data_IF_330843423631
#
_entry.id   IF_330843423631
#
_cell.length_a   1.000
_cell.length_b   1.000
_cell.length_c   1.000
_cell.angle_alpha   90.00
_cell.angle_beta   90.00
_cell.angle_gamma   90.00
#
_symmetry.space_group_name_H-M   'P 1'
#
loop_
_entity.id
_entity.type
_entity.pdbx_description
1 polymer ?
#
# COMPACT_ATOMS: atom_id res chain seq x y z
N UNK A 1 15.67 -8.54 -19.45
CA UNK A 1 15.52 -7.27 -18.09
C UNK A 1 15.98 -8.06 -16.87
N UNK A 2 17.31 -7.89 -16.77
CA UNK A 2 17.42 -8.38 -15.09
C UNK A 2 16.32 -7.28 -13.59
N UNK A 3 15.73 -7.88 -13.04
CA UNK A 3 14.96 -7.33 -11.97
C UNK A 3 16.30 -7.23 -10.90
N UNK A 4 17.68 -5.96 -11.22
CA UNK A 4 18.23 -6.01 -10.50
C UNK A 4 17.68 -4.84 -9.22
N UNK A 5 17.35 -5.09 -8.59
CA UNK A 5 16.92 -4.23 -6.97
C UNK A 5 18.05 -4.19 -6.28
N UNK A 6 18.69 -2.66 -5.90
CA UNK A 6 19.88 -2.90 -5.15
C UNK A 6 19.40 -3.66 -3.95
N UNK A 7 19.91 -4.47 -3.69
CA UNK A 7 20.23 -5.13 -1.83
C UNK A 7 19.61 -3.98 -1.00
N UNK A 8 20.74 -2.97 -1.07
CA UNK A 8 19.90 -1.80 -0.38
C UNK A 8 19.05 -0.80 -0.25
N UNK A 9 17.98 -1.08 -1.44
CA UNK A 9 16.53 -0.87 -1.73
C UNK A 9 15.63 -1.27 -0.74
N UNK A 10 16.15 -2.79 -0.94
CA UNK A 10 15.00 -3.77 -0.19
C UNK A 10 15.65 -3.45 1.50
N UNK A 11 16.94 -3.51 1.96
CA UNK A 11 17.21 -3.07 3.37
C UNK A 11 16.67 -2.38 4.39
N UNK A 12 16.66 -0.52 3.36
CA UNK A 12 15.89 0.78 3.23
C UNK A 12 14.45 0.36 3.43
N UNK A 13 13.94 -0.33 2.53
CA UNK A 13 12.54 -0.80 2.44
C UNK A 13 12.01 -1.49 4.02
N UNK A 14 12.63 -2.01 4.63
CA UNK A 14 12.90 -3.12 6.04
C UNK A 14 12.53 -1.73 7.03
N UNK A 15 13.68 -0.87 7.29
CA UNK A 15 13.75 0.01 7.48
C UNK A 15 12.64 1.33 8.09
N UNK A 16 11.94 1.49 6.41
CA UNK A 16 10.78 2.08 6.97
C UNK A 16 9.62 1.69 8.17
N UNK A 17 9.88 0.25 8.24
CA UNK A 17 8.79 -0.09 9.41
C UNK A 17 8.86 0.60 10.71
N UNK A 18 10.02 0.85 11.06
CA UNK A 18 10.65 1.65 11.88
C UNK A 18 10.31 3.24 11.79
N UNK A 19 9.87 3.64 12.99
CA UNK A 19 9.12 5.27 13.32
C UNK A 19 10.30 6.48 12.93
N UNK A 20 11.14 5.89 13.86
CA UNK A 20 12.99 7.13 13.89
C UNK A 20 13.05 7.05 12.63
N UNK A 21 13.21 5.71 11.80
CA UNK A 21 13.61 6.02 10.49
C UNK A 21 12.97 7.00 9.54
N UNK A 22 11.65 6.17 9.30
CA UNK A 22 10.67 7.18 8.68
C UNK A 22 10.65 9.03 9.21
N UNK A 23 10.78 9.04 10.21
CA UNK A 23 11.17 10.29 10.87
C UNK A 23 12.70 10.89 10.32
N UNK A 24 13.38 10.07 10.22
CA UNK A 24 14.47 10.83 9.62
C UNK A 24 14.86 11.33 8.26
N UNK A 25 13.64 10.69 7.59
CA UNK A 25 13.80 10.54 6.01
C UNK A 25 12.93 12.34 5.77
N UNK A 26 12.26 13.10 6.82
CA UNK A 26 11.50 13.96 7.01
C UNK A 26 12.23 15.18 7.10
N UNK A 27 13.97 14.98 7.17
CA UNK A 27 14.22 16.53 7.35
C UNK A 27 14.67 17.60 6.85
N UNK A 28 14.28 18.58 7.34
CA UNK A 28 14.33 20.26 6.76
C UNK A 28 12.70 20.14 6.01
N UNK A 29 11.53 19.27 7.02
CA UNK A 29 10.01 19.73 6.74
C UNK A 29 9.71 21.06 7.17
N UNK A 30 8.57 21.26 6.20
CA UNK A 30 8.46 22.93 6.54
C UNK A 30 7.71 23.49 7.84
N UNK A 31 6.61 22.32 8.26
CA UNK A 31 6.16 22.34 9.25
C UNK A 31 6.47 21.99 10.94
N UNK A 32 6.24 22.62 11.44
CA UNK A 32 6.91 23.11 13.35
C UNK A 32 6.23 23.06 14.02
N UNK A 33 6.15 23.40 15.66
CA UNK A 33 5.57 23.82 16.54
C UNK A 33 4.59 23.31 16.65
N UNK A 34 3.35 24.20 16.49
CA UNK A 34 1.83 24.30 16.21
C UNK A 34 0.96 23.69 15.34
N UNK A 35 1.27 23.26 14.29
CA UNK A 35 1.22 22.62 12.65
C UNK A 35 0.16 21.52 13.35
N UNK A 36 -0.45 20.95 12.59
CA UNK A 36 -0.91 19.91 11.92
C UNK A 36 -0.51 18.82 11.13
N UNK A 37 0.65 19.53 10.59
CA UNK A 37 1.31 18.92 9.71
C UNK A 37 2.66 18.50 9.95
N UNK A 38 3.22 18.50 11.15
CA UNK A 38 4.62 18.18 11.76
C UNK A 38 5.11 17.22 11.14
N UNK A 39 6.73 17.06 11.20
CA UNK A 39 7.19 15.85 10.28
C UNK A 39 6.94 14.80 11.65
N UNK A 40 6.67 14.64 12.72
CA UNK A 40 6.62 13.49 13.67
C UNK A 40 5.06 13.00 13.66
N UNK A 41 4.37 13.56 13.13
CA UNK A 41 2.63 13.29 12.96
C UNK A 41 2.76 12.83 11.67
N UNK A 42 3.45 13.19 10.21
CA UNK A 42 3.65 12.44 9.33
C UNK A 42 4.13 11.79 9.64
N UNK A 43 5.27 10.85 10.09
CA UNK A 43 6.62 9.48 10.50
C UNK A 43 5.18 8.79 11.23
N UNK A 44 4.28 9.06 12.07
CA UNK A 44 3.57 8.37 12.89
C UNK A 44 2.42 7.76 12.48
N UNK A 45 1.85 8.69 11.30
CA UNK A 45 0.89 8.76 10.35
C UNK A 45 1.10 7.44 9.02
N UNK A 46 2.64 6.61 9.19
CA UNK A 46 3.15 6.19 8.50
C UNK A 46 4.11 6.56 6.89
N UNK A 47 3.80 8.31 6.91
CA UNK A 47 4.46 8.81 5.91
C UNK A 47 6.21 9.02 6.11
N UNK A 48 6.77 8.77 4.75
CA UNK A 48 8.04 8.76 4.72
C UNK A 48 8.28 10.09 3.28
N UNK A 49 9.37 10.48 3.50
CA UNK A 49 10.08 11.20 2.10
C UNK A 49 10.91 10.32 1.27
N UNK A 50 10.08 9.63 0.13
CA UNK A 50 10.71 8.74 -0.72
C UNK A 50 12.05 9.23 -1.65
N UNK A 51 11.70 10.48 -1.89
CA UNK A 51 13.05 11.02 -2.61
C UNK A 51 13.58 12.18 -1.55
N UNK A 52 14.34 12.34 -1.00
CA UNK A 52 15.57 13.25 -0.50
C UNK A 52 15.46 14.75 -1.01
N UNK A 53 15.59 14.57 -2.86
CA UNK A 53 15.80 16.16 -3.65
C UNK A 53 14.11 16.64 -4.09
N UNK A 54 13.28 15.61 -3.33
CA UNK A 54 11.70 15.92 -3.63
C UNK A 54 11.10 16.48 -2.32
N UNK A 55 11.09 17.53 -1.95
CA UNK A 55 11.02 18.09 -0.79
C UNK A 55 8.80 17.79 -0.60
N UNK A 56 8.33 18.30 -1.16
CA UNK A 56 7.29 18.02 -1.11
C UNK A 56 5.98 16.60 -1.44
N UNK A 57 6.73 15.35 -1.75
CA UNK A 57 5.98 14.10 -2.15
C UNK A 57 6.41 13.87 -0.99
N UNK A 58 5.44 12.89 -0.04
CA UNK A 58 5.36 12.22 0.83
C UNK A 58 4.55 10.66 0.67
N UNK A 59 5.17 9.89 0.60
CA UNK A 59 4.42 8.04 0.50
C UNK A 59 4.20 7.38 1.84
N UNK A 60 2.98 6.71 1.99
CA UNK A 60 2.88 5.68 3.20
C UNK A 60 3.65 4.39 2.80
N UNK A 61 4.82 3.86 3.84
CA UNK A 61 5.60 3.03 3.88
C UNK A 61 4.31 1.73 3.30
N UNK A 62 3.51 1.59 4.06
CA UNK A 62 2.68 0.02 4.01
C UNK A 62 1.88 0.57 2.43
N UNK A 63 1.10 1.11 1.82
CA UNK A 63 -0.17 1.00 1.09
C UNK A 63 0.45 1.85 -0.32
N UNK A 64 2.01 2.43 -0.10
CA UNK A 64 2.16 3.44 -1.14
C UNK A 64 1.44 4.45 -1.91
N UNK A 65 0.64 4.71 -0.62
CA UNK A 65 -0.21 6.22 -1.18
C UNK A 65 0.83 7.14 -1.25
N UNK A 66 1.25 7.78 -2.15
CA UNK A 66 1.74 9.07 -2.88
C UNK A 66 0.88 10.74 -2.46
N UNK A 67 1.46 11.41 -1.83
CA UNK A 67 0.22 12.85 -0.97
C UNK A 67 1.70 13.80 -1.44
N UNK A 68 0.85 14.97 -2.05
CA UNK A 68 1.91 16.17 -2.25
C UNK A 68 0.85 17.16 -2.12
N UNK A 69 1.43 18.55 -1.34
CA UNK A 69 0.61 19.73 -1.19
C UNK A 69 0.69 19.51 -0.40
N UNK A 70 1.06 19.12 0.99
CA UNK A 70 0.89 19.33 2.27
C UNK A 70 0.58 21.15 3.00
N UNK A 71 -0.04 21.30 3.68
CA UNK A 71 -0.10 22.49 4.57
C UNK A 71 -0.39 21.89 5.98
N UNK A 72 0.30 23.70 6.42
CA UNK A 72 0.05 23.59 8.10
C UNK A 72 -0.70 22.43 8.84
N UNK A 73 -2.52 23.25 8.72
CA UNK A 73 -3.20 22.43 9.16
C UNK A 73 -3.94 20.89 8.53
N UNK A 74 -3.11 20.43 8.06
CA UNK A 74 -3.09 19.04 7.22
C UNK A 74 -2.95 17.96 8.78
N UNK A 75 -3.50 17.04 8.87
CA UNK A 75 -3.86 16.07 9.78
C UNK A 75 -3.35 14.93 8.78
N UNK A 76 -2.82 14.48 9.31
CA UNK A 76 -1.85 13.22 7.97
C UNK A 76 -2.64 12.21 8.15
N UNK A 77 -2.93 11.65 9.53
CA UNK A 77 -4.15 10.59 9.59
C UNK A 77 -5.26 10.25 8.81
N UNK A 78 -6.34 11.73 9.08
CA UNK A 78 -7.06 12.18 7.80
C UNK A 78 -6.97 12.24 6.55
N UNK A 79 -5.89 12.27 6.27
CA UNK A 79 -5.56 12.58 5.03
C UNK A 79 -5.18 11.12 3.96
N UNK A 80 -4.57 10.20 4.85
CA UNK A 80 -4.31 8.86 4.90
C UNK A 80 -5.30 8.27 4.75
N UNK A 81 -6.62 8.26 5.84
CA UNK A 81 -7.77 7.91 5.70
C UNK A 81 -8.38 8.24 4.23
N UNK A 82 -9.00 9.58 4.18
CA UNK A 82 -9.31 9.88 2.95
C UNK A 82 -8.53 8.84 1.53
N UNK A 83 -7.40 9.52 1.62
CA UNK A 83 -7.08 8.64 0.14
C UNK A 83 -6.89 7.51 0.06
N UNK A 84 -6.21 6.91 1.05
CA UNK A 84 -6.35 5.28 1.21
C UNK A 84 -6.99 4.99 2.40
N UNK A 85 -8.37 4.43 2.16
CA UNK A 85 -9.24 3.69 3.07
C UNK A 85 -9.24 2.51 3.99
N UNK A 86 -8.37 1.86 3.19
CA UNK A 86 -8.32 0.12 3.23
C UNK A 86 -6.79 0.10 3.30
N UNK A 87 -5.67 1.01 3.91
CA UNK A 87 -4.44 0.70 4.44
C UNK A 87 -4.38 -0.02 5.52
N UNK A 88 -3.56 -1.30 5.03
CA UNK A 88 -3.68 -2.29 6.49
C UNK A 88 -3.15 -1.14 7.92
N UNK A 89 -1.92 -0.28 7.73
CA UNK A 89 -1.77 0.26 8.79
C UNK A 89 -2.51 1.38 9.20
N UNK A 90 -3.66 1.67 8.96
CA UNK A 90 -4.67 2.28 9.34
C UNK A 90 -5.36 1.76 10.54
N UNK A 91 -5.64 0.44 10.58
CA UNK A 91 -6.14 -0.70 11.56
C UNK A 91 -5.45 -0.98 12.39
N UNK A 92 -4.13 -0.90 12.12
CA UNK A 92 -3.00 -1.37 13.18
C UNK A 92 -2.93 -0.94 14.49
N UNK A 93 -2.00 -1.29 15.16
CA UNK A 93 -1.80 -0.66 16.38
C UNK A 93 -0.52 0.34 16.00
N UNK A 94 0.32 0.56 16.86
CA UNK A 94 1.58 1.48 16.04
C UNK A 94 2.47 0.29 16.23
N UNK A 95 3.58 0.47 15.01
CA UNK A 95 4.24 -0.50 14.81
C UNK A 95 5.22 -1.10 15.86
N UNK A 96 5.62 -0.37 16.75
CA UNK A 96 6.40 -0.49 18.32
C UNK A 96 5.81 -0.90 18.99
N UNK A 97 4.14 -1.24 19.05
CA UNK A 97 3.00 -1.69 19.65
C UNK A 97 3.17 -3.30 19.16
N UNK A 98 3.50 -3.56 18.08
CA UNK A 98 3.03 -5.40 17.60
C UNK A 98 3.97 -5.87 18.21
N UNK A 99 3.33 -7.56 18.47
CA UNK A 99 4.04 -8.45 18.63
C UNK A 99 4.64 -8.67 17.25
N UNK A 100 5.79 -9.50 17.31
CA UNK A 100 6.46 -10.14 16.18
C UNK A 100 5.73 -10.69 15.15
N UNK A 101 4.66 -11.40 15.12
CA UNK A 101 3.81 -12.34 14.30
C UNK A 101 3.16 -10.70 13.58
N UNK A 102 2.61 -9.64 14.00
CA UNK A 102 1.87 -8.78 13.85
C UNK A 102 2.56 -8.16 12.99
N UNK A 103 3.99 -7.85 13.36
CA UNK A 103 4.87 -6.60 12.30
C UNK A 103 5.45 -7.50 11.34
N UNK A 104 5.13 -9.14 11.52
CA UNK A 104 5.75 -9.48 10.09
C UNK A 104 4.38 -9.70 9.14
N UNK A 105 3.30 -10.18 9.56
CA UNK A 105 2.44 -10.14 9.06
C UNK A 105 1.94 -8.75 7.82
N UNK A 106 2.47 -7.27 8.24
CA UNK A 106 2.29 -6.00 8.08
C UNK A 106 3.62 -6.09 7.14
N UNK A 107 4.66 -6.70 7.19
CA UNK A 107 6.09 -6.39 6.25
C UNK A 107 5.69 -7.13 4.76
N UNK A 108 4.98 -7.91 5.12
CA UNK A 108 4.71 -9.35 4.23
C UNK A 108 3.60 -8.51 3.42
N UNK A 109 2.38 -8.14 3.71
CA UNK A 109 1.16 -7.00 2.92
C UNK A 109 1.94 -6.03 2.63
N UNK A 110 2.57 -5.55 2.87
CA UNK A 110 3.85 -4.13 2.44
C UNK A 110 4.25 -4.64 0.92
N UNK A 111 5.26 -5.75 0.90
CA UNK A 111 6.15 -6.39 -0.07
C UNK A 111 5.04 -7.13 -1.16
N UNK A 112 4.14 -7.64 -0.76
CA UNK A 112 3.18 -7.76 -1.47
C UNK A 112 2.29 -6.81 -2.32
N UNK A 113 1.96 -6.16 -1.77
CA UNK A 113 1.58 -4.61 -1.94
C UNK A 113 2.76 -3.53 -3.33
N UNK A 114 4.00 -3.51 -2.61
CA UNK A 114 4.90 -3.08 -3.72
C UNK A 114 5.33 -3.45 -4.63
N UNK A 115 5.02 -5.49 -4.87
CA UNK A 115 5.34 -6.63 -5.81
C UNK A 115 4.64 -6.32 -6.57
N UNK A 116 3.02 -6.10 -6.27
CA UNK A 116 2.16 -5.32 -7.20
C UNK A 116 2.35 -4.09 -7.74
N UNK A 117 3.11 -3.13 -7.49
CA UNK A 117 2.75 -1.77 -8.25
C UNK A 117 4.16 -1.90 -8.81
N UNK A 118 4.97 -2.77 -8.84
CA UNK A 118 6.19 -2.91 -9.51
C UNK A 118 5.82 -3.48 -11.19
N UNK A 119 4.67 -4.29 -10.96
CA UNK A 119 4.49 -5.38 -12.08
C UNK A 119 3.59 -4.73 -12.52
N UNK A 120 2.73 -3.78 -12.34
CA UNK A 120 1.93 -3.30 -12.69
C UNK A 120 2.44 -1.88 -13.95
N UNK A 121 3.39 -1.70 -13.02
CA UNK A 121 4.58 -0.13 -13.45
C UNK A 121 4.93 -0.53 -14.82
N UNK A 122 5.52 -2.14 -14.65
CA UNK A 122 6.23 -2.71 -15.74
C UNK A 122 5.59 -3.49 -16.82
N UNK A 123 4.20 -4.04 -16.74
CA UNK A 123 3.29 -4.89 -17.42
C UNK A 123 1.75 -4.04 -17.28
N UNK A 124 1.21 -4.28 -18.94
CA UNK A 124 -0.48 -4.20 -18.36
C UNK A 124 -1.04 -5.30 -18.26
N UNK A 125 -0.97 -5.22 -16.56
CA UNK A 125 -2.01 -6.23 -15.71
C UNK A 125 -3.05 -6.56 -16.26
N UNK A 126 -3.64 -5.50 -16.79
CA UNK A 126 -5.52 -5.10 -17.21
C UNK A 126 -5.65 -6.33 -18.70
N UNK A 127 -4.30 -5.80 -19.45
CA UNK A 127 -4.36 -6.80 -21.07
C UNK A 127 -4.15 -8.17 -20.42
N UNK A 128 -3.24 -8.51 -20.02
CA UNK A 128 -3.22 -10.19 -19.33
C UNK A 128 -4.03 -10.91 -18.78
N UNK A 129 -4.73 -9.93 -17.75
CA UNK A 129 -5.99 -10.48 -17.18
C UNK A 129 -7.37 -10.42 -18.11
N UNK A 130 -7.48 -9.72 -18.92
CA UNK A 130 -8.22 -9.80 -20.05
C UNK A 130 -8.01 -10.89 -21.32
N UNK A 131 -6.94 -11.54 -21.17
CA UNK A 131 -6.69 -12.66 -22.35
C UNK A 131 -7.01 -13.91 -21.34
N UNK A 132 -6.38 -13.74 -20.10
CA UNK A 132 -6.93 -15.00 -18.75
C UNK A 132 -8.30 -15.34 -18.90
N UNK A 133 -9.11 -14.24 -18.64
CA UNK A 133 -10.60 -14.16 -18.75
C UNK A 133 -11.05 -15.00 -20.33
N UNK A 134 -10.47 -14.07 -21.04
CA UNK A 134 -11.08 -14.47 -22.27
C UNK A 134 -10.67 -16.29 -22.73
N UNK A 135 -9.75 -16.97 -22.57
CA UNK A 135 -9.19 -17.94 -22.20
C UNK A 135 -9.83 -18.71 -21.33
N UNK A 136 -10.32 -18.67 -20.42
CA UNK A 136 -11.21 -19.15 -19.15
C UNK A 136 -12.75 -19.35 -19.16
N UNK A 137 -13.10 -17.93 -19.99
CA UNK A 137 -14.69 -18.00 -21.13
C UNK A 137 -14.62 -19.21 -22.26
N UNK A 138 -13.48 -19.56 -22.80
CA UNK A 138 -13.09 -20.28 -23.89
C UNK A 138 -13.50 -22.11 -23.40
N UNK A 139 -12.29 -22.00 -21.93
CA UNK A 139 -12.32 -23.34 -21.54
C UNK A 139 -13.47 -24.14 -21.10
N UNK A 140 -14.00 -22.68 -20.43
CA UNK A 140 -15.42 -23.55 -19.52
C UNK A 140 -16.67 -23.32 -20.68
N UNK A 141 -16.58 -22.88 -21.85
CA UNK A 141 -17.70 -22.82 -22.95
C UNK A 141 -17.56 -24.62 -23.37
N UNK A 142 -16.42 -25.31 -23.22
CA UNK A 142 -16.04 -26.84 -24.49
C UNK A 142 -16.28 -27.41 -22.80
N UNK A 143 -16.49 -27.14 -21.61
CA UNK A 143 -16.88 -27.88 -20.88
C UNK A 143 -18.30 -28.31 -20.88
N UNK A 144 -18.42 -29.93 -20.42
CA UNK A 144 -19.93 -30.30 -20.34
C UNK A 144 -20.76 -29.76 -19.07
N UNK A 145 -21.82 -28.93 -19.60
CA UNK A 145 -22.77 -28.75 -18.33
C UNK A 145 -22.92 -29.70 -17.31
N UNK A 146 -22.56 -29.81 -16.25
CA UNK A 146 -22.58 -30.59 -14.89
C UNK A 146 -24.22 -30.82 -14.71
N UNK A 147 -24.77 -31.35 -14.70
CA UNK A 147 -26.16 -31.57 -14.42
C UNK A 147 -26.27 -31.35 -12.93
N UNK A 148 -26.91 -30.21 -12.05
CA UNK A 148 -26.85 -29.85 -10.72
C UNK A 148 -27.76 -31.39 -9.97
N UNK A 149 -27.36 -32.27 -9.63
CA UNK A 149 -27.53 -33.40 -8.56
C UNK A 149 -26.55 -32.68 -6.83
N UNK A 150 -27.56 -32.23 -6.24
CA UNK A 150 -27.38 -31.89 -4.89
C UNK A 150 -26.24 -31.59 -4.44
N UNK A 151 -26.42 -30.34 -3.63
CA UNK A 151 -25.59 -29.64 -2.32
C UNK A 151 -25.11 -30.85 -1.52
N UNK A 152 -23.98 -30.77 -1.26
CA UNK A 152 -22.83 -31.16 -0.30
C UNK A 152 -23.01 -30.02 0.68
N UNK A 153 -22.85 -29.99 1.71
CA UNK A 153 -22.04 -28.90 2.75
C UNK A 153 -20.78 -28.84 2.84
N UNK A 154 -19.50 -27.87 2.01
CA UNK A 154 -18.32 -27.91 2.55
C UNK A 154 -17.92 -26.92 3.15
N UNK A 155 -17.48 -26.57 4.30
CA UNK A 155 -17.27 -26.01 5.29
C UNK A 155 -16.64 -24.80 4.68
N UNK A 156 -17.13 -23.20 4.57
CA UNK A 156 -16.46 -22.19 4.05
C UNK A 156 -15.37 -22.03 5.28
N UNK A 157 -14.15 -22.28 4.50
CA UNK A 157 -13.05 -22.24 5.13
C UNK A 157 -12.27 -20.66 4.16
N UNK A 158 -13.07 -19.49 4.62
CA UNK A 158 -12.51 -17.94 4.06
C UNK A 158 -10.38 -18.02 4.26
N UNK A 159 -9.98 -18.54 4.02
CA UNK A 159 -8.74 -18.06 4.13
C UNK A 159 -8.68 -16.88 3.15
N UNK A 160 -8.84 -15.42 3.63
CA UNK A 160 -8.68 -14.49 3.08
C UNK A 160 -7.36 -14.45 2.25
N UNK A 161 -6.96 -15.22 1.20
CA UNK A 161 -5.40 -14.38 0.57
C UNK A 161 -5.79 -13.77 -0.80
N UNK A 162 -5.18 -12.21 -0.43
CA UNK A 162 -4.88 -11.01 -1.50
C UNK A 162 -6.62 -10.49 -0.87
N UNK A 163 -6.77 -9.48 -0.24
CA UNK A 163 -7.75 -7.92 -0.60
C UNK A 163 -7.04 -7.88 -2.39
N UNK A 164 -8.14 -7.61 -2.96
CA UNK A 164 -8.47 -6.67 -3.95
C UNK A 164 -7.92 -5.76 -3.96
N UNK A 165 -6.58 -5.35 -3.86
CA UNK A 165 -6.05 -3.93 -3.89
C UNK A 165 -6.71 -3.74 -5.25
N UNK A 166 -7.75 -2.63 -5.49
CA UNK A 166 -7.89 -1.82 -6.21
C UNK A 166 -6.53 -1.36 -6.64
N UNK A 167 -6.46 -1.33 -7.87
CA UNK A 167 -4.80 -0.63 -8.26
C UNK A 167 -5.26 0.88 -8.61
N UNK A 168 -5.55 2.18 -7.48
CA UNK A 168 -5.99 3.18 -7.69
C UNK A 168 -4.51 3.99 -7.77
N UNK A 169 -4.58 5.14 -8.48
CA UNK A 169 -3.67 6.17 -8.75
C UNK A 169 -2.43 6.03 -7.50
N UNK A 170 -1.62 5.97 -7.52
CA UNK A 170 -0.57 6.09 -6.10
C UNK A 170 -0.70 7.34 -5.76
N UNK A 171 -0.25 8.18 -6.91
CA UNK A 171 -0.17 9.79 -6.21
C UNK A 171 -1.32 10.48 -6.75
N UNK A 172 -1.34 11.57 -5.45
CA UNK A 172 -3.04 12.29 -5.69
C UNK A 172 -2.27 13.49 -5.05
N UNK A 173 -3.35 15.08 -5.60
CA UNK A 173 -2.58 15.94 -4.95
C UNK A 173 -3.57 15.90 -3.67
N UNK A 174 -3.59 16.53 -2.29
CA UNK A 174 -4.37 17.21 -1.31
C UNK A 174 -6.32 17.40 -2.06
N UNK A 175 -7.22 16.54 -1.12
CA UNK A 175 -7.96 17.26 -1.68
C UNK A 175 -8.43 18.53 -0.92
N UNK A 176 -8.16 19.89 -1.62
CA UNK A 176 -9.01 21.01 -1.28
C UNK A 176 -10.29 21.00 -0.19
N UNK A 177 -9.83 21.14 0.61
CA UNK A 177 -11.25 21.64 1.85
C UNK A 177 -12.40 23.20 0.87
N UNK A 178 -13.39 22.50 0.80
CA UNK A 178 -14.09 23.82 0.30
C UNK A 178 -15.19 23.92 1.37
#
# INVERSE_FOLDING_TARGET
MQLQMPVSTLIDRFRLSIYSYRLSTLSNWPYDGNSLCTAEKMAKSGFYRPNPNNPTTTQCFVCMKELEGWEPDDDPDKEHKSHSPKCPFLKSKQYEQMTYEEGLAMDVERYCTYLSKILSDQYDVQKVQKAFKMLTDIVLSKLPKRNKKKKSNLSKTKHSIMSNSSIKSTRSTRSKRI
#
